data_IF_130845179163
#
_entry.id   IF_130845179163
#
_cell.length_a   1.000
_cell.length_b   1.000
_cell.length_c   1.000
_cell.angle_alpha   90.00
_cell.angle_beta   90.00
_cell.angle_gamma   90.00
#
_symmetry.space_group_name_H-M   'P 1'
#
loop_
_entity.id
_entity.type
_entity.pdbx_description
1 polymer ?
#
# COMPACT_ATOMS: atom_id res chain seq x y z
N UNK A 1 13.58 9.25 23.29
CA UNK A 1 14.48 8.40 23.35
C UNK A 1 13.95 6.95 23.45
N UNK A 2 13.80 6.73 21.81
CA UNK A 2 14.42 5.35 21.19
C UNK A 2 14.23 5.23 19.72
N UNK A 3 15.20 5.08 19.29
CA UNK A 3 15.34 4.81 17.53
C UNK A 3 14.48 3.90 16.70
N UNK A 4 13.84 4.17 15.96
CA UNK A 4 13.64 3.49 14.43
C UNK A 4 14.37 3.67 13.40
N UNK A 5 15.79 2.88 13.92
CA UNK A 5 16.53 2.72 12.26
C UNK A 5 16.36 2.37 11.13
N UNK A 6 15.08 2.41 10.66
CA UNK A 6 14.20 2.39 9.42
C UNK A 6 13.36 3.46 9.09
N UNK A 7 12.98 4.92 9.93
CA UNK A 7 12.75 5.86 8.99
C UNK A 7 11.29 5.87 9.49
N UNK A 8 10.92 5.73 11.01
CA UNK A 8 9.27 6.59 10.84
C UNK A 8 9.35 7.63 11.38
N UNK A 9 8.88 8.59 11.39
CA UNK A 9 9.17 9.92 11.49
C UNK A 9 7.87 10.84 12.10
N UNK A 10 8.18 10.27 13.58
CA UNK A 10 7.05 10.36 14.62
C UNK A 10 7.48 12.28 14.90
N UNK A 11 6.60 13.08 15.32
CA UNK A 11 6.75 14.57 15.42
C UNK A 11 6.62 13.83 17.37
N UNK A 12 7.58 14.43 17.94
CA UNK A 12 7.91 14.76 19.17
C UNK A 12 6.79 15.24 20.41
N UNK A 13 6.26 16.11 19.61
CA UNK A 13 4.76 16.99 20.19
C UNK A 13 3.57 17.56 19.20
N UNK A 14 2.33 17.20 19.15
CA UNK A 14 1.55 17.98 18.51
C UNK A 14 1.09 19.31 19.15
N UNK A 15 0.71 20.45 18.55
CA UNK A 15 0.54 21.60 19.30
C UNK A 15 -0.99 21.51 19.55
N UNK A 16 -1.80 21.01 18.71
CA UNK A 16 -3.53 20.51 19.03
C UNK A 16 -3.25 19.40 20.14
N UNK A 17 -2.49 18.68 20.77
CA UNK A 17 -2.75 17.32 21.49
C UNK A 17 -2.38 15.73 20.72
N UNK A 18 -2.72 15.32 21.60
CA UNK A 18 -2.33 13.41 21.44
C UNK A 18 -3.41 13.07 20.06
N UNK A 19 -4.34 13.57 20.21
CA UNK A 19 -5.49 12.79 19.69
C UNK A 19 -4.98 13.26 18.37
N UNK A 20 -5.57 14.68 18.14
CA UNK A 20 -5.01 15.20 16.47
C UNK A 20 -3.59 14.99 16.49
N UNK A 21 -2.32 14.37 16.65
CA UNK A 21 -1.07 14.29 16.46
C UNK A 21 -1.21 12.33 16.18
N UNK A 22 -2.42 11.98 16.57
CA UNK A 22 -2.48 10.28 16.22
C UNK A 22 -3.63 10.58 14.68
N UNK A 23 -4.48 11.51 14.54
CA UNK A 23 -5.08 11.53 13.30
C UNK A 23 -4.13 12.00 12.69
N UNK A 24 -3.58 12.74 12.29
CA UNK A 24 -2.48 13.04 11.57
C UNK A 24 -1.30 11.75 11.28
N UNK A 25 -0.95 11.26 12.09
CA UNK A 25 -0.03 10.17 12.36
C UNK A 25 -0.85 9.26 10.94
N UNK A 26 -1.63 8.69 11.52
CA UNK A 26 -3.03 7.41 10.70
C UNK A 26 -2.80 8.41 9.05
N UNK A 27 -3.09 9.47 9.02
CA UNK A 27 -3.31 10.00 7.63
C UNK A 27 -1.99 9.66 6.95
N UNK A 28 -0.92 10.18 7.34
CA UNK A 28 0.36 10.30 6.72
C UNK A 28 0.19 9.31 6.31
N UNK A 29 0.41 7.89 7.07
CA UNK A 29 0.58 6.24 7.04
C UNK A 29 0.21 6.01 6.04
N UNK A 30 -1.15 6.37 5.89
CA UNK A 30 -2.39 5.63 4.94
C UNK A 30 -1.74 6.32 3.40
N UNK A 31 -1.57 7.67 3.33
CA UNK A 31 -0.97 8.49 2.19
C UNK A 31 0.42 7.64 1.50
N UNK A 32 1.09 8.05 3.28
CA UNK A 32 2.73 7.00 2.49
C UNK A 32 2.45 5.79 1.14
N UNK A 33 1.40 5.07 2.27
CA UNK A 33 1.07 3.62 1.46
C UNK A 33 0.65 3.65 0.47
N UNK A 34 -0.30 4.61 -0.39
CA UNK A 34 -1.08 5.11 -1.71
C UNK A 34 0.76 5.57 -2.16
N UNK A 35 1.33 6.13 -1.91
CA UNK A 35 2.56 6.71 -2.80
C UNK A 35 3.07 5.21 -3.23
N UNK A 36 3.59 4.77 -2.18
CA UNK A 36 4.37 3.54 -2.07
C UNK A 36 3.96 2.60 -3.85
N UNK A 37 2.83 2.27 -3.32
CA UNK A 37 1.90 1.49 -4.41
C UNK A 37 2.18 2.39 -5.79
N UNK A 38 1.80 3.76 -5.53
CA UNK A 38 1.71 3.98 -7.17
C UNK A 38 3.86 4.09 -7.46
N UNK A 39 4.64 4.52 -6.84
CA UNK A 39 5.96 4.31 -7.09
C UNK A 39 6.09 2.93 -7.65
N UNK A 40 5.66 1.90 -6.89
CA UNK A 40 5.72 0.55 -7.31
C UNK A 40 5.35 0.13 -8.50
N UNK A 41 4.06 0.71 -8.41
CA UNK A 41 3.47 -0.09 -9.79
C UNK A 41 4.23 0.82 -10.59
N UNK A 42 4.18 2.11 -11.18
CA UNK A 42 4.52 2.60 -12.45
C UNK A 42 5.86 3.17 -12.31
N UNK A 43 7.33 2.74 -11.39
CA UNK A 43 8.46 3.26 -11.50
C UNK A 43 9.32 1.57 -11.39
N UNK A 44 8.76 1.01 -11.01
CA UNK A 44 9.58 -0.30 -11.04
C UNK A 44 8.79 -1.42 -11.75
N UNK A 45 7.19 -1.56 -11.44
CA UNK A 45 6.87 -2.44 -12.52
C UNK A 45 6.38 -2.23 -13.94
N UNK A 46 6.20 -0.82 -14.03
CA UNK A 46 6.21 -0.35 -15.58
C UNK A 46 7.42 -0.84 -16.33
N UNK A 47 8.51 -0.33 -15.73
CA UNK A 47 9.80 -0.82 -16.34
C UNK A 47 10.35 -2.40 -16.19
N UNK A 48 10.01 -2.90 -15.33
CA UNK A 48 10.07 -4.42 -15.38
C UNK A 48 9.64 -5.33 -16.53
N UNK A 49 7.72 -4.30 -16.56
CA UNK A 49 7.45 -5.37 -17.60
C UNK A 49 7.48 -5.28 -18.82
N UNK A 50 8.48 -4.32 -19.67
CA UNK A 50 9.59 -4.76 -20.38
C UNK A 50 10.15 -5.05 -20.55
N UNK A 51 10.83 -5.63 -20.01
CA UNK A 51 11.84 -7.69 -20.13
C UNK A 51 10.58 -8.70 -20.09
N UNK A 52 10.98 -9.15 -21.55
CA UNK A 52 10.20 -10.52 -21.45
C UNK A 52 10.61 -11.64 -20.61
N UNK A 53 11.69 -11.52 -19.92
CA UNK A 53 12.29 -12.63 -19.25
C UNK A 53 11.63 -12.71 -17.80
N UNK A 54 11.57 -11.32 -17.23
CA UNK A 54 10.89 -10.50 -16.21
C UNK A 54 9.29 -11.71 -16.32
N UNK A 55 8.65 -10.51 -17.82
CA UNK A 55 6.86 -11.38 -17.45
C UNK A 55 7.05 -12.72 -17.68
N UNK A 56 7.87 -13.38 -18.28
CA UNK A 56 7.97 -14.94 -18.08
C UNK A 56 7.97 -15.63 -16.84
N UNK A 57 9.01 -15.30 -16.07
CA UNK A 57 9.22 -15.45 -14.72
C UNK A 57 8.05 -14.92 -13.32
N UNK A 58 7.66 -14.05 -13.72
CA UNK A 58 5.78 -13.80 -13.04
C UNK A 58 5.12 -14.35 -13.44
N UNK A 59 4.99 -15.00 -14.70
CA UNK A 59 4.11 -16.04 -14.71
C UNK A 59 2.95 -14.98 -15.53
N UNK A 60 3.05 -14.32 -15.98
CA UNK A 60 2.24 -13.48 -16.30
C UNK A 60 1.17 -14.29 -17.53
N UNK A 61 1.54 -15.18 -18.01
CA UNK A 61 0.64 -16.19 -18.88
C UNK A 61 -0.44 -17.32 -18.04
N UNK A 62 0.27 -17.47 -16.52
CA UNK A 62 -0.54 -18.38 -16.23
C UNK A 62 -1.87 -17.74 -15.66
N UNK A 63 -2.91 -19.33 -15.73
CA UNK A 63 -4.52 -18.92 -15.70
C UNK A 63 -4.52 -18.19 -14.15
N UNK A 64 -4.06 -18.32 -13.20
CA UNK A 64 -4.33 -17.37 -12.09
C UNK A 64 -3.99 -16.15 -11.91
N UNK A 65 -2.92 -15.75 -12.79
CA UNK A 65 -2.79 -14.15 -12.82
C UNK A 65 -3.56 -13.79 -13.50
N UNK A 66 -4.29 -14.49 -14.80
CA UNK A 66 -4.81 -14.00 -15.51
C UNK A 66 -5.87 -13.68 -15.08
N UNK A 67 -6.55 -14.13 -13.98
CA UNK A 67 -7.70 -14.53 -13.14
C UNK A 67 -7.75 -13.25 -12.51
N UNK A 68 -6.75 -13.19 -11.14
CA UNK A 68 -6.08 -12.00 -11.07
C UNK A 68 -6.30 -10.40 -11.54
N UNK A 69 -5.56 -10.62 -12.69
CA UNK A 69 -6.01 -9.60 -13.71
C UNK A 69 -7.23 -8.97 -13.87
N UNK A 70 -7.60 -9.88 -14.26
CA UNK A 70 -9.00 -9.86 -14.74
C UNK A 70 -10.10 -9.20 -13.40
N UNK A 71 -10.02 -9.71 -12.38
CA UNK A 71 -10.53 -8.90 -11.50
C UNK A 71 -9.92 -7.33 -11.19
N UNK A 72 -8.66 -7.59 -11.03
CA UNK A 72 -8.18 -5.77 -10.61
C UNK A 72 -8.61 -4.82 -12.11
N UNK A 73 -8.94 -5.72 -13.26
CA UNK A 73 -9.41 -4.59 -14.29
C UNK A 73 -10.44 -3.96 -13.72
N UNK A 74 -11.58 -4.62 -13.12
CA UNK A 74 -12.65 -4.64 -12.93
C UNK A 74 -12.79 -2.45 -12.45
N UNK A 75 -14.04 -1.92 -12.79
CA UNK A 75 -13.95 -0.75 -12.32
C UNK A 75 -14.36 -0.50 -11.15
N UNK A 76 -14.18 0.40 -10.42
CA UNK A 76 -14.67 0.74 -8.90
C UNK A 76 -14.19 -0.28 -7.71
N UNK A 77 -15.05 -0.59 -7.09
CA UNK A 77 -14.45 -1.36 -5.73
C UNK A 77 -15.39 -2.71 -6.06
N UNK A 78 -14.44 -3.96 -6.07
CA UNK A 78 -15.30 -5.33 -5.66
C UNK A 78 -14.51 -6.00 -4.82
N UNK A 79 -14.98 -6.78 -4.22
CA UNK A 79 -14.40 -7.15 -2.96
C UNK A 79 -13.40 -8.26 -2.83
N UNK A 80 -13.08 -8.85 -4.32
CA UNK A 80 -12.00 -9.28 -5.12
C UNK A 80 -10.93 -8.05 -5.06
N UNK A 81 -10.82 -7.19 -5.80
CA UNK A 81 -10.08 -6.30 -5.77
C UNK A 81 -9.24 -5.78 -4.58
N UNK A 82 -10.33 -5.22 -3.47
CA UNK A 82 -10.06 -5.22 -1.89
C UNK A 82 -8.98 -5.75 -1.32
N UNK A 83 -9.80 -7.36 -1.74
CA UNK A 83 -8.75 -8.55 -0.92
C UNK A 83 -7.49 -8.47 -1.84
N UNK A 84 -7.35 -8.57 -2.99
CA UNK A 84 -5.97 -8.83 -3.62
C UNK A 84 -5.12 -7.46 -3.10
N UNK A 85 -5.26 -5.95 -3.16
CA UNK A 85 -4.46 -4.66 -3.34
C UNK A 85 -4.49 -5.16 -1.49
N UNK A 86 -5.59 -4.55 -0.88
CA UNK A 86 -5.54 -4.92 0.72
C UNK A 86 -5.08 -5.67 1.62
N UNK A 87 -4.84 -7.04 1.04
CA UNK A 87 -4.87 -8.07 1.88
C UNK A 87 -3.72 -8.97 0.97
N UNK A 88 -3.12 -8.64 -0.14
CA UNK A 88 -1.88 -8.95 -0.71
C UNK A 88 -0.31 -7.97 -0.16
N UNK A 89 0.89 -9.16 0.07
CA UNK A 89 1.84 -8.25 -0.05
C UNK A 89 1.82 -7.09 -1.07
N UNK A 90 2.41 -5.74 -0.38
CA UNK A 90 2.17 -4.67 -0.72
C UNK A 90 3.21 -4.54 -1.97
N UNK A 91 4.62 -4.96 -1.86
CA UNK A 91 5.95 -4.90 -2.99
C UNK A 91 4.92 -5.97 -3.81
N UNK A 92 4.77 -7.20 -3.65
CA UNK A 92 4.83 -8.01 -5.29
C UNK A 92 3.53 -7.73 -5.61
N UNK A 93 2.41 -7.12 -5.51
CA UNK A 93 1.15 -7.16 -5.77
C UNK A 93 1.30 -6.01 -6.60
N UNK A 94 1.90 -4.47 -6.04
CA UNK A 94 1.88 -3.52 -6.85
C UNK A 94 2.53 -3.26 -7.79
N UNK A 95 3.76 -3.96 -8.14
CA UNK A 95 4.86 -4.16 -9.15
C UNK A 95 3.69 -4.97 -9.90
N UNK A 96 4.05 -6.22 -9.88
CA UNK A 96 2.58 -6.91 -10.72
C UNK A 96 1.86 -6.30 -11.32
N UNK A 97 1.03 -5.37 -10.70
CA UNK A 97 0.13 -4.36 -11.33
C UNK A 97 0.74 -3.62 -12.33
N UNK A 98 1.61 -3.10 -12.28
CA UNK A 98 2.81 -2.47 -13.24
C UNK A 98 2.86 -3.17 -14.11
N UNK A 99 3.77 -4.59 -14.07
CA UNK A 99 3.97 -6.01 -15.23
C UNK A 99 2.89 -5.84 -16.13
N UNK A 100 1.84 -5.59 -15.38
CA UNK A 100 0.56 -6.41 -16.08
C UNK A 100 0.33 -5.17 -17.15
N UNK A 101 0.24 -3.52 -16.84
CA UNK A 101 0.45 -2.59 -17.03
C UNK A 101 -1.43 -2.47 -16.75
N UNK A 102 -2.05 -2.05 -15.63
CA UNK A 102 -3.36 -2.33 -14.80
C UNK A 102 -2.66 -0.49 -14.75
N UNK A 103 -4.32 -0.15 -14.83
CA UNK A 103 -4.43 1.15 -14.20
C UNK A 103 -4.23 1.73 -12.98
N UNK A 104 -3.42 2.70 -12.94
CA UNK A 104 -2.90 3.16 -11.41
C UNK A 104 -3.85 3.73 -10.94
N UNK A 105 -5.17 4.71 -11.06
CA UNK A 105 -6.14 4.93 -10.61
C UNK A 105 -6.86 4.08 -10.29
N UNK A 106 -7.65 2.92 -11.01
CA UNK A 106 -8.10 1.66 -10.33
C UNK A 106 -7.34 1.08 -9.36
N UNK A 107 -6.02 0.95 -9.42
CA UNK A 107 -5.33 -0.01 -8.19
C UNK A 107 -5.50 1.04 -6.80
N UNK A 108 -4.78 2.39 -6.90
CA UNK A 108 -4.93 3.07 -6.03
C UNK A 108 -6.79 3.66 -5.13
N UNK A 109 -7.43 3.30 -6.08
CA UNK A 109 -8.67 3.42 -5.40
C UNK A 109 -9.19 1.93 -4.66
N UNK A 110 -8.44 0.94 -5.40
CA UNK A 110 -8.94 -0.09 -4.54
C UNK A 110 -8.39 -0.45 -3.42
N UNK A 111 -6.68 0.11 -3.52
CA UNK A 111 -6.27 0.41 -2.10
C UNK A 111 -6.25 1.17 -1.16
N UNK A 112 -7.53 2.38 -1.42
CA UNK A 112 -8.21 2.95 -0.09
C UNK A 112 -8.51 2.69 0.86
N UNK A 113 -9.23 1.25 0.91
CA UNK A 113 -9.34 0.79 2.61
C UNK A 113 -8.42 -0.04 2.80
N UNK A 114 -7.45 0.34 2.79
CA UNK A 114 -5.87 -0.23 3.29
C UNK A 114 -5.88 0.76 5.04
N UNK A 115 -6.63 1.67 5.03
CA UNK A 115 -6.71 2.63 6.36
C UNK A 115 -7.33 1.26 7.38
N UNK A 116 -8.15 0.67 7.04
CA UNK A 116 -8.47 -0.34 8.08
C UNK A 116 -7.30 -1.13 8.71
N UNK A 117 -6.38 -1.10 8.04
CA UNK A 117 -5.21 -1.95 8.65
C UNK A 117 -4.47 -1.02 8.94
N UNK A 118 -3.67 0.07 8.42
CA UNK A 118 -3.11 1.25 9.01
C UNK A 118 -3.38 2.24 10.51
N UNK A 119 -4.66 1.98 10.35
CA UNK A 119 -5.76 2.86 11.73
C UNK A 119 -5.28 1.51 13.03
N UNK A 120 -4.94 0.57 12.85
CA UNK A 120 -4.76 -0.56 14.62
C UNK A 120 -3.52 -0.53 14.77
N UNK A 121 -2.28 -0.27 13.52
CA UNK A 121 -1.12 -0.24 13.56
C UNK A 121 -0.52 1.18 13.94
N UNK A 122 -1.26 2.07 13.40
CA UNK A 122 -0.72 3.47 13.69
C UNK A 122 -1.09 3.76 15.19
N UNK A 123 -2.35 3.79 15.68
CA UNK A 123 -2.75 3.71 17.54
C UNK A 123 -2.43 2.92 18.26
N UNK A 124 -1.49 1.25 17.83
CA UNK A 124 -1.10 0.86 18.76
C UNK A 124 0.49 1.88 19.37
N UNK A 125 1.21 2.72 17.91
CA UNK A 125 2.21 3.32 18.10
C UNK A 125 1.84 4.27 19.10
N UNK A 126 0.70 5.01 18.62
CA UNK A 126 0.23 6.12 19.49
C UNK A 126 -0.19 6.19 20.95
N UNK A 127 -0.57 4.66 21.29
CA UNK A 127 -0.82 4.70 22.42
C UNK A 127 0.17 3.88 23.51
N UNK A 128 0.88 3.63 22.91
CA UNK A 128 1.91 2.97 23.70
C UNK A 128 3.21 4.14 24.06
N UNK A 129 3.26 5.39 23.17
CA UNK A 129 4.28 6.79 23.58
C UNK A 129 2.98 7.09 25.01
N UNK A 130 1.75 7.02 25.09
CA UNK A 130 0.85 8.14 25.69
C UNK A 130 1.12 7.00 27.09
N UNK A 131 1.82 6.10 27.25
CA UNK A 131 1.61 4.97 28.47
C UNK A 131 3.01 5.36 29.27
N UNK A 132 3.73 5.90 28.91
CA UNK A 132 4.97 6.13 28.80
C UNK A 132 5.29 7.60 29.48
N UNK A 133 4.12 8.35 29.25
CA UNK A 133 3.87 9.91 29.90
C UNK A 133 3.22 10.14 31.03
#
# INVERSE_FOLDING_TARGET
TVYIFGGLVVSGTCPWGFWWGTVINVLMCWFLKLVACAIQQVCIGGLLGRSLWVRRTAGVHKVWIRCIEAELRKKGWTAGKVAILCGGPDWPTSVMAGVLGLSLWECELGTIPIIGFVLPCALTGSLYIRKGD
#
